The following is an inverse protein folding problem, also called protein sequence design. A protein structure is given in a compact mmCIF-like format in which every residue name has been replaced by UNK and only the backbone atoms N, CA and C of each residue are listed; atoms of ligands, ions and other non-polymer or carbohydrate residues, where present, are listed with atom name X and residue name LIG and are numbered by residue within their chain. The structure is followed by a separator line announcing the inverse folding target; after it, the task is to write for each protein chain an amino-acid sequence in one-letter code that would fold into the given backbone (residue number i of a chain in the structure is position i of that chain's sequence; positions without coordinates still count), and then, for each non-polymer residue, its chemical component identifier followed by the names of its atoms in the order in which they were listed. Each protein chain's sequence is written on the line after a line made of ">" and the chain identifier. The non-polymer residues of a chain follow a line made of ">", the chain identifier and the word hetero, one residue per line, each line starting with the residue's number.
data_IF_604640335474
#
_entry.id   IF_604640335474
#
_cell.length_a   1.000
_cell.length_b   1.000
_cell.length_c   1.000
_cell.angle_alpha   90.00
_cell.angle_beta   90.00
_cell.angle_gamma   90.00
#
_symmetry.space_group_name_H-M   'P 1'
#
loop_
_entity.id
_entity.type
_entity.pdbx_description
1 polymer ?
#
# COMPACT_ATOMS: atom_id res chain seq x y z
N UNK A 1 20.54 -27.52 1.66
CA UNK A 1 21.14 -27.01 0.47
C UNK A 1 19.65 -26.21 -0.60
N UNK A 2 19.16 -24.98 -0.01
CA UNK A 2 17.64 -24.51 -1.00
C UNK A 2 17.76 -25.41 -2.19
N UNK A 3 16.40 -26.13 -2.41
CA UNK A 3 15.93 -25.82 -3.59
C UNK A 3 15.38 -24.74 -3.86
N UNK A 4 15.57 -23.54 -4.47
CA UNK A 4 14.82 -22.35 -4.86
C UNK A 4 14.04 -22.66 -6.21
N UNK A 5 12.44 -22.27 -5.52
CA UNK A 5 11.13 -22.48 -6.46
C UNK A 5 11.97 -21.15 -7.64
N UNK A 6 12.48 -19.93 -7.86
CA UNK A 6 12.71 -19.28 -8.77
C UNK A 6 13.95 -19.44 -9.26
N UNK A 7 15.09 -20.14 -9.56
CA UNK A 7 15.83 -20.56 -10.33
C UNK A 7 16.23 -21.81 -10.52
N UNK A 8 16.01 -21.82 -11.91
CA UNK A 8 15.57 -23.33 -12.80
C UNK A 8 16.79 -23.57 -14.06
N UNK A 9 17.23 -24.72 -14.68
CA UNK A 9 17.78 -24.74 -15.08
C UNK A 9 16.65 -25.68 -16.40
N UNK A 10 17.02 -24.90 -17.26
CA UNK A 10 16.13 -24.85 -18.67
C UNK A 10 16.77 -26.61 -19.25
N UNK A 11 15.75 -27.37 -19.59
CA UNK A 11 16.13 -28.02 -21.06
C UNK A 11 14.76 -28.19 -21.68
N UNK A 12 14.84 -29.41 -22.42
CA UNK A 12 14.32 -29.66 -23.77
C UNK A 12 12.85 -30.05 -22.79
N UNK A 13 12.76 -30.74 -21.79
CA UNK A 13 11.27 -31.10 -21.11
C UNK A 13 10.38 -30.53 -20.15
N UNK A 14 11.29 -29.29 -19.62
CA UNK A 14 10.74 -28.21 -18.71
C UNK A 14 10.29 -27.08 -19.45
N UNK A 15 11.43 -26.73 -20.53
CA UNK A 15 11.04 -25.19 -21.25
C UNK A 15 9.81 -24.67 -21.77
N UNK A 16 8.81 -25.40 -21.98
CA UNK A 16 7.66 -25.25 -22.52
C UNK A 16 6.61 -24.78 -20.83
N UNK A 17 6.94 -25.57 -19.79
CA UNK A 17 6.10 -25.52 -19.04
C UNK A 17 6.28 -24.00 -17.87
N UNK A 18 7.77 -23.81 -17.92
CA UNK A 18 8.37 -22.93 -17.83
C UNK A 18 7.90 -21.30 -18.55
N UNK A 19 8.13 -21.62 -19.56
CA UNK A 19 7.43 -19.64 -20.85
C UNK A 19 5.94 -20.29 -19.94
N UNK A 20 5.24 -20.76 -19.69
CA UNK A 20 3.82 -20.95 -19.27
C UNK A 20 3.65 -20.28 -18.10
N UNK A 21 4.71 -20.79 -16.98
CA UNK A 21 4.33 -19.55 -16.30
C UNK A 21 5.22 -18.02 -16.05
N UNK A 22 5.33 -17.53 -17.61
CA UNK A 22 5.66 -16.56 -17.74
C UNK A 22 4.74 -15.45 -18.18
N UNK A 23 3.69 -16.54 -17.58
CA UNK A 23 2.07 -15.47 -18.00
C UNK A 23 1.68 -14.88 -16.42
N UNK A 24 2.06 -15.95 -15.20
CA UNK A 24 1.98 -15.02 -14.13
C UNK A 24 2.75 -14.67 -13.41
N UNK A 25 3.84 -14.91 -13.83
CA UNK A 25 5.60 -14.24 -12.97
C UNK A 25 6.59 -13.98 -13.98
N UNK A 26 6.87 -12.46 -14.30
CA UNK A 26 8.44 -12.75 -14.80
C UNK A 26 9.19 -13.55 -14.91
N UNK A 27 9.71 -13.60 -16.25
CA UNK A 27 10.86 -14.78 -16.74
C UNK A 27 12.03 -14.34 -17.35
N UNK A 28 13.00 -14.45 -16.76
CA UNK A 28 14.49 -14.29 -16.93
C UNK A 28 15.41 -15.17 -17.62
N UNK A 29 15.46 -15.86 -18.99
CA UNK A 29 16.41 -16.80 -19.05
C UNK A 29 17.52 -15.97 -20.03
N UNK A 30 18.51 -16.63 -19.12
CA UNK A 30 20.21 -16.52 -19.50
C UNK A 30 20.70 -17.53 -20.36
N UNK A 31 20.83 -17.45 -21.45
CA UNK A 31 21.65 -18.79 -22.01
C UNK A 31 23.21 -18.46 -21.94
N UNK A 32 23.68 -19.67 -21.49
CA UNK A 32 25.48 -19.05 -20.92
C UNK A 32 26.52 -20.30 -21.56
N UNK A 33 27.52 -20.28 -20.96
CA UNK A 33 28.02 -21.65 -21.37
C UNK A 33 29.20 -21.63 -19.94
N UNK A 34 29.36 -22.38 -19.22
CA UNK A 34 29.94 -22.97 -18.00
C UNK A 34 31.89 -22.84 -18.83
N UNK A 35 32.51 -22.87 -19.54
CA UNK A 35 33.37 -22.80 -20.11
C UNK A 35 33.99 -21.05 -20.63
N UNK A 36 32.90 -20.20 -20.89
CA UNK A 36 33.14 -19.36 -21.40
C UNK A 36 33.11 -18.55 -19.87
N UNK A 37 34.21 -17.71 -19.58
CA UNK A 37 34.16 -17.17 -18.34
C UNK A 37 33.24 -15.58 -18.19
N UNK A 38 33.11 -14.80 -19.18
CA UNK A 38 32.11 -13.86 -19.11
C UNK A 38 30.87 -14.02 -19.00
N UNK A 39 30.49 -14.98 -19.64
CA UNK A 39 29.28 -15.90 -19.41
C UNK A 39 28.56 -16.46 -17.79
N UNK A 40 29.74 -17.71 -17.66
CA UNK A 40 29.78 -17.48 -16.00
C UNK A 40 29.82 -16.70 -14.88
N UNK A 41 30.95 -15.59 -14.64
CA UNK A 41 30.99 -14.68 -13.97
C UNK A 41 29.61 -13.72 -14.11
N UNK A 42 28.60 -13.59 -15.28
CA UNK A 42 27.35 -12.97 -15.46
C UNK A 42 26.18 -13.75 -14.96
N UNK A 43 26.32 -15.01 -14.78
CA UNK A 43 25.18 -16.02 -13.85
C UNK A 43 24.98 -15.69 -13.22
N UNK A 44 26.47 -15.82 -11.96
CA UNK A 44 26.28 -15.40 -10.48
C UNK A 44 25.92 -14.10 -10.52
N UNK A 45 25.79 -12.87 -11.02
CA UNK A 45 25.60 -11.96 -10.85
C UNK A 45 24.04 -11.90 -11.43
N UNK A 46 23.26 -12.68 -12.27
CA UNK A 46 21.49 -12.94 -12.33
C UNK A 46 21.33 -13.85 -11.05
N UNK A 47 21.98 -14.84 -10.65
CA UNK A 47 21.49 -15.67 -9.28
C UNK A 47 21.52 -14.65 -7.74
N UNK A 48 22.58 -13.67 -7.84
CA UNK A 48 22.52 -12.85 -6.60
C UNK A 48 21.43 -11.66 -6.84
N UNK A 49 20.51 -11.46 -7.62
CA UNK A 49 20.21 -10.85 -8.09
C UNK A 49 18.65 -11.32 -8.31
N UNK A 50 18.79 -12.48 -8.35
CA UNK A 50 17.47 -13.52 -8.44
C UNK A 50 16.73 -13.21 -7.00
N UNK A 51 18.01 -13.95 -5.78
CA UNK A 51 18.10 -13.81 -5.04
C UNK A 51 17.04 -12.44 -3.76
N UNK A 52 17.78 -11.52 -4.19
CA UNK A 52 17.39 -10.49 -3.87
C UNK A 52 15.76 -10.17 -3.88
N UNK A 53 15.79 -10.66 -5.13
CA UNK A 53 13.81 -10.04 -5.50
C UNK A 53 13.42 -11.34 -5.60
N UNK A 54 13.73 -12.55 -4.35
CA UNK A 54 13.06 -13.34 -3.61
C UNK A 54 11.94 -13.33 -4.60
N UNK A 55 11.99 -14.19 -6.11
CA UNK A 55 10.81 -14.96 -6.66
C UNK A 55 10.10 -14.30 -7.36
N UNK A 56 10.60 -12.45 -6.83
CA UNK A 56 9.47 -11.31 -7.95
C UNK A 56 9.37 -11.75 -9.58
N UNK A 57 10.08 -12.71 -10.08
CA UNK A 57 10.85 -13.22 -11.32
C UNK A 57 11.37 -14.79 -10.88
N UNK A 58 11.25 -15.44 -12.36
CA UNK A 58 12.18 -16.94 -12.21
C UNK A 58 13.26 -16.75 -13.38
N UNK A 59 14.55 -16.99 -12.48
CA UNK A 59 15.79 -17.16 -13.52
C UNK A 59 15.91 -18.71 -14.11
N UNK A 60 15.38 -18.52 -15.55
CA UNK A 60 15.98 -19.78 -15.78
C UNK A 60 17.59 -19.81 -16.92
N UNK A 61 18.12 -20.67 -16.63
CA UNK A 61 19.06 -20.55 -16.96
C UNK A 61 19.55 -21.89 -18.36
N UNK A 62 20.35 -21.84 -19.32
CA UNK A 62 20.19 -22.26 -20.73
C UNK A 62 21.36 -22.71 -20.55
N UNK A 63 22.65 -23.47 -20.35
CA UNK A 63 23.41 -24.05 -20.69
C UNK A 63 23.53 -24.63 -22.04
N UNK A 64 23.93 -23.80 -22.92
CA UNK A 64 24.24 -24.08 -24.36
C UNK A 64 25.00 -25.01 -25.54
N UNK A 65 25.86 -25.71 -24.19
CA UNK A 65 27.02 -26.44 -24.33
C UNK A 65 26.42 -27.74 -24.76
N UNK A 66 25.12 -27.74 -23.99
CA UNK A 66 24.28 -29.06 -23.70
C UNK A 66 22.85 -28.98 -24.67
N UNK A 67 21.94 -28.30 -24.28
CA UNK A 67 20.95 -27.20 -25.12
C UNK A 67 20.88 -26.69 -26.35
N UNK A 68 21.90 -27.00 -26.96
CA UNK A 68 21.47 -27.04 -28.05
C UNK A 68 21.15 -26.38 -29.24
N UNK A 69 19.84 -27.57 -29.12
CA UNK A 69 18.55 -27.12 -29.79
C UNK A 69 18.06 -26.23 -29.24
N UNK A 70 17.89 -25.80 -27.70
CA UNK A 70 16.87 -24.88 -26.83
C UNK A 70 17.84 -23.23 -27.53
N UNK A 71 19.13 -23.24 -27.64
CA UNK A 71 19.71 -22.31 -28.25
C UNK A 71 19.44 -21.67 -29.76
N UNK A 72 19.74 -23.17 -30.56
CA UNK A 72 18.86 -22.90 -31.93
C UNK A 72 17.74 -22.47 -31.97
N UNK A 73 16.68 -22.96 -31.38
CA UNK A 73 15.40 -22.20 -31.28
C UNK A 73 15.26 -20.09 -31.22
N UNK A 74 16.18 -20.53 -29.85
CA UNK A 74 15.83 -18.98 -29.70
C UNK A 74 17.10 -18.15 -30.47
N UNK A 75 17.91 -18.73 -31.62
CA UNK A 75 18.55 -18.07 -32.60
C UNK A 75 19.52 -17.07 -31.37
N UNK A 76 20.60 -17.80 -30.66
CA UNK A 76 21.52 -17.67 -29.96
C UNK A 76 22.89 -17.41 -30.74
N UNK A 77 23.10 -15.86 -31.03
CA UNK A 77 24.50 -15.71 -31.55
C UNK A 77 25.83 -15.57 -30.92
N UNK A 78 25.10 -15.36 -29.75
CA UNK A 78 26.55 -15.01 -28.56
C UNK A 78 26.10 -15.33 -27.26
N UNK A 79 27.02 -15.29 -26.58
CA UNK A 79 27.41 -15.85 -25.30
C UNK A 79 27.74 -14.78 -24.31
N UNK A 80 27.59 -14.20 -23.00
CA UNK A 80 25.59 -14.69 -22.58
C UNK A 80 25.03 -14.00 -23.37
N UNK A 81 23.54 -14.29 -23.70
CA UNK A 81 22.36 -13.64 -24.24
C UNK A 81 21.50 -14.29 -23.05
N UNK A 82 20.38 -12.38 -22.78
CA UNK A 82 19.73 -12.70 -21.98
C UNK A 82 18.08 -12.10 -22.23
N UNK A 83 17.38 -12.88 -21.93
CA UNK A 83 15.57 -12.58 -22.41
C UNK A 83 15.50 -12.23 -21.57
N UNK A 84 14.00 -10.96 -21.64
CA UNK A 84 13.52 -10.93 -20.24
C UNK A 84 12.04 -11.22 -21.18
N UNK A 85 11.19 -12.07 -20.49
CA UNK A 85 9.42 -12.54 -20.89
C UNK A 85 8.44 -12.05 -19.60
N UNK A 86 7.86 -11.27 -19.99
CA UNK A 86 6.03 -11.07 -19.08
C UNK A 86 4.94 -11.46 -19.89
N UNK A 87 4.34 -11.96 -19.28
CA UNK A 87 3.02 -12.69 -20.01
C UNK A 87 2.93 -13.04 -21.18
N UNK A 88 4.06 -14.24 -21.00
CA UNK A 88 4.77 -15.33 -22.16
C UNK A 88 4.61 -14.44 -23.36
N UNK A 89 5.67 -12.93 -23.71
CA UNK A 89 6.12 -12.47 -24.61
C UNK A 89 7.23 -12.19 -24.07
N UNK A 90 8.66 -12.28 -25.45
CA UNK A 90 9.40 -11.92 -24.70
C UNK A 90 9.47 -9.89 -25.38
N UNK A 91 9.70 -9.04 -24.02
CA UNK A 91 9.59 -8.18 -24.11
C UNK A 91 11.12 -7.12 -24.27
N UNK A 92 11.96 -8.12 -23.79
CA UNK A 92 13.40 -7.19 -24.43
C UNK A 92 14.19 -8.70 -24.44
N UNK A 93 15.88 -8.31 -24.91
CA UNK A 93 16.75 -9.44 -25.22
C UNK A 93 17.88 -8.46 -25.66
N UNK A 94 19.09 -9.20 -25.08
CA UNK A 94 20.32 -8.06 -24.80
C UNK A 94 21.24 -9.31 -24.61
N UNK A 95 22.74 -9.41 -26.18
CA UNK A 95 23.60 -9.93 -25.96
C UNK A 95 24.96 -9.54 -24.73
N UNK A 96 25.82 -9.94 -24.12
CA UNK A 96 26.79 -9.71 -23.09
C UNK A 96 26.19 -9.53 -21.86
N UNK A 97 27.75 -9.14 -21.22
CA UNK A 97 27.29 -9.02 -19.53
C UNK A 97 27.45 -7.43 -18.94
N UNK A 98 25.90 -7.45 -18.09
CA UNK A 98 25.60 -5.89 -17.67
C UNK A 98 26.57 -5.99 -16.39
N UNK A 99 26.61 -4.89 -15.97
CA UNK A 99 26.70 -4.31 -14.68
C UNK A 99 25.23 -4.23 -13.58
N UNK A 100 25.46 -4.66 -12.18
CA UNK A 100 24.66 -4.48 -11.76
C UNK A 100 23.08 -3.48 -11.78
N UNK A 101 23.48 -2.50 -11.84
CA UNK A 101 22.55 -1.37 -12.16
C UNK A 101 22.07 -1.27 -13.46
N UNK A 102 22.57 -1.58 -14.49
CA UNK A 102 22.22 -1.77 -15.87
C UNK A 102 21.48 -2.85 -15.80
N UNK A 103 21.80 -3.56 -14.95
CA UNK A 103 20.96 -5.28 -15.46
C UNK A 103 19.49 -4.97 -14.12
N UNK A 104 19.31 -4.13 -13.35
CA UNK A 104 18.11 -3.93 -12.62
C UNK A 104 17.24 -2.65 -13.44
N UNK A 105 18.05 -2.05 -13.80
CA UNK A 105 17.94 -0.76 -15.02
C UNK A 105 16.16 -1.70 -16.30
N UNK A 106 17.04 -2.68 -16.59
CA UNK A 106 16.59 -3.43 -17.82
C UNK A 106 15.72 -4.46 -17.38
N UNK A 107 15.82 -4.78 -15.74
CA UNK A 107 14.46 -5.62 -15.14
C UNK A 107 13.36 -5.12 -14.84
N UNK A 108 13.51 -3.72 -14.32
CA UNK A 108 12.24 -2.91 -14.52
C UNK A 108 11.32 -2.98 -15.17
N UNK A 109 11.88 -3.53 -16.79
CA UNK A 109 10.82 -3.57 -17.58
C UNK A 109 9.35 -4.60 -17.31
N UNK A 110 10.19 -5.59 -17.06
CA UNK A 110 9.37 -6.90 -16.53
C UNK A 110 8.97 -6.97 -15.07
N UNK A 111 9.91 -6.40 -13.76
CA UNK A 111 9.28 -6.61 -12.78
C UNK A 111 8.30 -5.53 -12.15
N UNK A 112 7.02 -5.96 -11.37
CA UNK A 112 6.14 -5.45 -11.05
C UNK A 112 6.35 -3.98 -10.23
N UNK A 113 5.89 -3.04 -10.27
CA UNK A 113 5.87 -2.10 -9.77
C UNK A 113 5.92 -1.81 -7.95
N UNK A 114 6.61 -1.35 -7.03
CA UNK A 114 6.68 -1.49 -6.09
C UNK A 114 4.84 -0.69 -5.97
N UNK A 115 4.43 0.12 -6.29
CA UNK A 115 3.29 0.34 -5.83
C UNK A 115 2.05 -0.81 -6.11
N UNK A 116 2.18 -1.45 -7.25
CA UNK A 116 1.55 -2.71 -7.08
C UNK A 116 1.60 -4.10 -6.24
N UNK A 117 3.02 -4.08 -6.14
CA UNK A 117 3.07 -5.15 -4.88
C UNK A 117 2.72 -4.78 -3.69
N UNK A 118 2.72 -3.27 -3.02
CA UNK A 118 2.32 -2.82 -1.80
C UNK A 118 0.44 -2.96 -2.07
N UNK A 119 0.01 -2.72 -3.07
CA UNK A 119 -1.30 -3.16 -3.61
C UNK A 119 -1.78 -4.17 -3.36
N UNK A 120 -1.59 -5.11 -3.73
CA UNK A 120 -1.23 -6.96 -3.69
C UNK A 120 -1.57 -7.37 -2.35
N UNK A 121 -0.60 -6.64 -1.48
CA UNK A 121 -0.14 -6.98 0.14
C UNK A 121 -1.10 -6.82 0.85
N UNK A 122 -1.82 -5.30 0.66
CA UNK A 122 -2.98 -4.76 1.22
C UNK A 122 -3.98 -5.83 0.69
N UNK A 123 -3.86 -6.28 -0.31
CA UNK A 123 -5.46 -7.18 -0.37
C UNK A 123 -5.25 -8.50 0.36
N UNK A 124 -4.09 -8.97 0.45
CA UNK A 124 -3.76 -10.33 1.10
C UNK A 124 -4.38 -9.94 2.54
N UNK A 125 -4.05 -8.51 3.35
CA UNK A 125 -4.46 -8.92 4.81
C UNK A 125 -5.79 -8.14 4.57
N UNK A 126 -6.30 -7.63 3.23
CA UNK A 126 -8.30 -7.05 3.67
C UNK A 126 -8.74 -9.00 3.51
N UNK A 127 -8.13 -10.06 2.70
CA UNK A 127 -8.93 -11.09 2.33
C UNK A 127 -9.39 -11.67 4.18
N UNK A 128 -8.27 -11.27 4.88
CA UNK A 128 -8.34 -11.71 6.28
C UNK A 128 -8.86 -10.43 7.39
N UNK A 129 -9.69 -10.06 7.18
CA UNK A 129 -10.10 -8.66 7.30
C UNK A 129 -9.57 -7.82 7.99
N UNK A 130 -7.56 -8.02 7.86
CA UNK A 130 -6.99 -7.31 9.05
C UNK A 130 -6.86 -5.60 8.19
N UNK A 131 -7.85 -4.55 8.48
CA UNK A 131 -7.97 -3.18 8.04
C UNK A 131 -6.33 -2.49 8.54
N UNK A 132 -6.25 -2.83 9.43
CA UNK A 132 -4.84 -1.95 10.55
C UNK A 132 -3.87 -1.89 9.41
N UNK A 133 -3.16 -3.47 9.20
CA UNK A 133 -2.16 -3.76 8.27
C UNK A 133 -2.35 -3.54 7.02
N UNK A 134 -3.11 -3.37 6.52
CA UNK A 134 -4.04 -2.75 4.54
C UNK A 134 -3.48 -1.18 4.70
N UNK A 135 -4.16 -0.64 5.28
CA UNK A 135 -3.86 1.08 5.82
C UNK A 135 -2.70 1.01 5.21
N UNK A 136 -1.48 0.91 5.87
CA UNK A 136 -0.23 1.68 5.44
C UNK A 136 0.09 1.31 3.68
N UNK A 137 -0.37 0.04 3.51
CA UNK A 137 0.09 -0.68 2.03
C UNK A 137 -0.42 0.37 1.34
N UNK A 138 -2.06 0.50 1.49
CA UNK A 138 -2.66 1.09 0.49
C UNK A 138 -2.33 2.73 0.79
N UNK A 139 -2.25 2.96 1.29
CA UNK A 139 -1.45 4.74 1.48
C UNK A 139 -0.09 4.54 0.52
N UNK A 140 1.04 3.64 0.83
CA UNK A 140 2.28 4.12 -0.09
C UNK A 140 2.11 3.21 -1.36
N UNK A 141 1.31 2.72 -1.55
CA UNK A 141 0.30 2.29 -3.26
C UNK A 141 0.27 3.53 -3.74
N UNK A 142 -0.58 3.99 -3.19
CA UNK A 142 -1.33 5.68 -3.71
C UNK A 142 -0.16 6.81 -4.01
N UNK A 143 0.62 6.57 -2.93
CA UNK A 143 1.91 7.31 -2.61
C UNK A 143 3.02 7.44 -4.03
N UNK A 144 3.02 6.20 -3.95
CA UNK A 144 4.08 5.89 -4.92
C UNK A 144 3.43 6.09 -6.57
N UNK A 145 2.09 6.43 -6.55
CA UNK A 145 1.44 6.11 -7.78
C UNK A 145 1.59 7.91 -8.33
N UNK A 146 1.63 8.58 -7.02
CA UNK A 146 1.41 10.36 -7.60
C UNK A 146 0.26 10.21 -7.27
N UNK A 147 -0.38 9.51 -6.37
CA UNK A 147 -1.83 9.09 -6.08
C UNK A 147 -2.78 9.36 -7.51
N UNK A 148 -2.30 8.82 -8.74
CA UNK A 148 -2.99 8.60 -9.97
C UNK A 148 -3.92 7.84 -10.51
N UNK A 149 -3.46 6.68 -9.29
CA UNK A 149 -4.58 5.49 -9.16
C UNK A 149 -5.65 5.45 -8.44
N UNK A 150 -6.62 5.90 -9.22
CA UNK A 150 -7.97 5.62 -8.43
C UNK A 150 -8.73 4.49 -8.06
N UNK A 151 -8.28 3.23 -8.37
CA UNK A 151 -8.84 2.40 -8.06
C UNK A 151 -7.99 1.96 -6.87
N UNK A 152 -6.97 2.43 -6.21
CA UNK A 152 -6.03 1.73 -4.97
C UNK A 152 -6.67 3.17 -4.08
N UNK A 153 -7.08 4.08 -4.54
CA UNK A 153 -7.90 5.35 -3.80
C UNK A 153 -9.06 5.17 -2.90
N UNK A 154 -10.02 4.37 -4.11
CA UNK A 154 -11.13 3.81 -3.68
C UNK A 154 -11.24 2.72 -2.50
N UNK A 155 -10.33 1.66 -3.13
CA UNK A 155 -9.90 0.49 -1.83
C UNK A 155 -9.15 1.27 -0.45
N UNK A 156 -8.65 2.25 -0.56
CA UNK A 156 -8.28 3.11 0.33
C UNK A 156 -9.23 3.65 1.65
N UNK A 157 -10.37 4.44 0.79
CA UNK A 157 -11.24 4.93 1.31
C UNK A 157 -12.25 3.70 1.59
N UNK A 158 -12.55 2.85 1.23
CA UNK A 158 -13.41 1.58 1.49
C UNK A 158 -12.76 0.73 2.74
N UNK A 159 -12.07 0.65 3.01
CA UNK A 159 -11.18 0.45 4.06
C UNK A 159 -11.46 1.15 4.96
N UNK A 160 -11.17 2.48 5.40
CA UNK A 160 -11.68 3.49 6.59
C UNK A 160 -13.17 3.14 6.64
N UNK A 161 -13.76 3.09 5.57
CA UNK A 161 -15.53 3.15 5.61
C UNK A 161 -15.53 1.60 6.45
N UNK A 162 -15.39 0.51 6.36
CA UNK A 162 -15.52 -1.08 6.83
C UNK A 162 -15.21 -0.51 8.30
N UNK A 163 -14.04 0.55 8.76
CA UNK A 163 -13.44 0.49 10.29
C UNK A 163 -14.17 1.73 10.58
N UNK A 164 -15.07 1.78 10.14
CA UNK A 164 -16.46 3.37 10.33
C UNK A 164 -15.33 4.74 10.57
N UNK A 165 -14.44 4.70 10.14
CA UNK A 165 -13.47 5.84 10.11
C UNK A 165 -13.54 6.90 8.90
N UNK A 166 -15.22 7.82 8.90
CA UNK A 166 -15.72 8.30 7.57
C UNK A 166 -14.87 9.52 7.10
N UNK A 167 -14.37 10.19 8.11
CA UNK A 167 -13.69 11.22 7.65
C UNK A 167 -12.71 11.25 6.83
N UNK A 168 -11.52 10.34 7.07
CA UNK A 168 -10.58 10.25 6.39
C UNK A 168 -10.66 9.63 5.32
N UNK A 169 -12.18 8.35 4.93
CA UNK A 169 -12.30 8.05 3.75
C UNK A 169 -12.92 9.60 2.92
N UNK A 170 -13.52 10.28 3.14
CA UNK A 170 -14.09 11.15 2.64
C UNK A 170 -12.75 12.16 2.05
N UNK A 171 -11.87 12.50 2.81
CA UNK A 171 -10.94 13.63 2.21
C UNK A 171 -10.11 12.42 1.47
N UNK A 172 -9.82 11.08 1.38
CA UNK A 172 -9.35 10.26 -0.11
C UNK A 172 -10.34 10.61 -0.98
N UNK A 173 -11.32 10.00 -1.21
CA UNK A 173 -12.97 10.58 -2.00
C UNK A 173 -12.74 11.79 -2.69
N UNK A 174 -12.44 12.50 -2.15
CA UNK A 174 -12.55 14.24 -2.09
C UNK A 174 -11.35 14.31 -3.45
N UNK A 175 -10.01 13.65 -3.09
CA UNK A 175 -8.97 13.70 -3.93
C UNK A 175 -9.04 12.81 -5.40
N UNK A 176 -10.52 11.83 -5.47
CA UNK A 176 -10.41 11.54 -6.87
C UNK A 176 -10.85 11.94 -7.63
N UNK A 177 -9.82 11.71 -9.47
CA UNK A 177 -10.74 12.91 -10.41
C UNK A 177 -12.09 12.85 -11.08
N UNK A 178 -12.78 13.65 -10.67
CA UNK A 178 -14.05 13.78 -11.67
C UNK A 178 -14.47 13.32 -13.03
N UNK A 179 -13.56 12.16 -13.95
CA UNK A 179 -13.33 11.60 -14.57
C UNK A 179 -13.44 9.94 -14.06
N UNK A 180 -12.98 9.63 -12.96
CA UNK A 180 -12.49 8.51 -12.11
C UNK A 180 -13.99 8.25 -11.14
N UNK A 181 -14.72 9.42 -10.80
CA UNK A 181 -15.95 8.93 -10.41
C UNK A 181 -17.19 8.29 -10.71
N UNK A 182 -17.13 6.95 -10.65
CA UNK A 182 -18.05 6.05 -11.27
C UNK A 182 -18.93 5.49 -10.16
N UNK A 183 -19.55 4.53 -10.51
CA UNK A 183 -20.75 4.10 -9.32
C UNK A 183 -20.39 3.27 -8.28
N UNK A 184 -18.80 3.07 -8.12
CA UNK A 184 -18.47 2.71 -6.98
C UNK A 184 -17.73 3.69 -6.33
N UNK A 185 -16.75 4.78 -6.63
CA UNK A 185 -17.16 6.02 -5.82
C UNK A 185 -18.42 6.63 -5.37
N UNK A 186 -19.54 6.41 -6.10
CA UNK A 186 -20.69 7.54 -5.56
C UNK A 186 -21.56 6.03 -4.47
N UNK A 187 -21.17 4.78 -4.47
CA UNK A 187 -21.87 3.96 -3.73
C UNK A 187 -21.09 4.08 -2.36
N UNK A 188 -19.50 4.27 -2.37
CA UNK A 188 -18.88 4.50 -1.08
C UNK A 188 -19.11 6.31 -0.47
N UNK A 189 -19.73 7.10 -1.16
CA UNK A 189 -20.55 8.41 -0.77
C UNK A 189 -21.53 8.35 0.15
N UNK A 190 -22.14 7.52 -0.12
CA UNK A 190 -23.48 6.96 -0.17
C UNK A 190 -23.36 6.13 1.28
N UNK A 191 -22.15 5.04 1.25
CA UNK A 191 -22.08 4.44 2.46
C UNK A 191 -21.32 5.89 3.65
N UNK A 192 -20.61 6.23 3.16
CA UNK A 192 -20.57 7.33 4.18
C UNK A 192 -21.52 8.47 4.92
N UNK A 193 -22.14 8.95 3.86
CA UNK A 193 -23.45 9.69 4.28
C UNK A 193 -24.15 9.03 5.45
N UNK A 194 -24.28 8.24 4.68
CA UNK A 194 -25.56 6.78 5.90
C UNK A 194 -24.67 6.66 7.28
N UNK A 195 -23.65 6.74 7.14
CA UNK A 195 -22.95 6.29 8.27
C UNK A 195 -22.48 7.59 9.43
N UNK A 196 -22.49 8.79 8.42
CA UNK A 196 -22.71 9.97 9.52
C UNK A 196 -23.74 10.37 9.86
N UNK A 197 -25.34 10.12 9.22
CA UNK A 197 -26.86 10.20 9.54
C UNK A 197 -26.56 9.07 10.41
N UNK A 198 -26.15 7.77 10.35
CA UNK A 198 -26.18 7.31 12.02
C UNK A 198 -25.77 7.66 12.77
N UNK A 199 -24.67 8.56 12.93
CA UNK A 199 -23.53 8.90 14.18
C UNK A 199 -24.17 10.23 14.12
N UNK A 200 -25.10 11.15 13.98
CA UNK A 200 -25.54 12.17 14.00
C UNK A 200 -27.12 11.86 15.01
N UNK A 201 -26.71 11.52 16.47
CA UNK A 201 -27.88 11.45 17.23
C UNK A 201 -28.30 12.41 17.42
N UNK A 202 -30.03 12.29 17.81
CA UNK A 202 -31.05 13.14 18.16
C UNK A 202 -29.95 14.13 19.57
N UNK A 203 -29.86 13.01 20.52
CA UNK A 203 -29.11 13.97 21.21
C UNK A 203 -27.59 14.92 21.33
N UNK A 204 -26.98 14.40 20.09
CA UNK A 204 -25.99 14.90 19.83
C UNK A 204 -26.27 16.47 18.87
N UNK A 205 -27.60 16.51 17.97
CA UNK A 205 -28.10 17.31 18.02
C UNK A 205 -28.53 18.58 18.12
N UNK A 206 -29.36 17.97 19.49
CA UNK A 206 -29.47 18.96 20.79
C UNK A 206 -28.37 19.42 21.37
N UNK A 207 -27.28 19.22 21.73
CA UNK A 207 -26.11 19.26 22.65
C UNK A 207 -25.36 20.61 21.47
N UNK A 208 -25.35 20.53 20.41
CA UNK A 208 -24.66 20.96 19.22
C UNK A 208 -25.59 22.50 18.99
N UNK A 209 -27.03 22.27 19.29
CA UNK A 209 -27.82 23.58 18.76
C UNK A 209 -27.56 24.51 20.31
N UNK A 210 -27.57 23.50 21.39
CA UNK A 210 -27.38 24.21 22.83
C UNK A 210 -26.24 25.39 23.05
N UNK A 211 -25.01 24.44 22.18
CA UNK A 211 -23.63 24.98 22.67
C UNK A 211 -23.36 26.32 21.67
N UNK A 212 -24.20 26.22 20.51
CA UNK A 212 -24.17 26.99 19.91
C UNK A 212 -25.15 28.53 19.96
N UNK A 213 -26.04 28.40 20.86
CA UNK A 213 -26.59 29.50 21.70
C UNK A 213 -25.65 29.51 22.62
N UNK A 214 -25.13 28.70 23.57
CA UNK A 214 -24.66 29.24 24.96
C UNK A 214 -23.09 28.25 24.42
N UNK A 215 -22.30 28.86 24.81
CA UNK A 215 -20.71 28.25 24.23
C UNK A 215 -20.18 28.11 25.40
N UNK A 216 -20.41 26.89 26.41
CA UNK A 216 -19.88 26.79 28.05
C UNK A 216 -19.26 25.71 28.06
N UNK A 217 -18.09 25.33 28.71
CA UNK A 217 -16.77 23.92 28.95
C UNK A 217 -18.03 23.04 29.27
N UNK A 218 -18.80 23.05 30.08
CA UNK A 218 -19.83 22.20 30.38
C UNK A 218 -20.69 21.41 29.28
N UNK A 219 -21.26 22.25 28.28
CA UNK A 219 -21.80 21.49 26.85
C UNK A 219 -20.98 21.17 26.21
N UNK A 220 -19.90 21.97 26.10
CA UNK A 220 -18.97 21.02 25.38
C UNK A 220 -18.26 19.96 25.90
N UNK A 221 -18.09 19.79 26.67
CA UNK A 221 -17.85 18.23 27.48
C UNK A 221 -18.80 17.31 27.54
N UNK A 222 -20.13 17.55 27.70
CA UNK A 222 -21.64 16.53 26.91
C UNK A 222 -21.32 16.58 25.59
N UNK A 223 -21.31 17.57 25.02
CA UNK A 223 -21.08 17.07 24.04
C UNK A 223 -19.91 16.50 23.01
N UNK A 224 -18.50 16.69 23.52
CA UNK A 224 -17.52 15.55 23.28
C UNK A 224 -17.76 14.09 23.87
N UNK A 225 -18.29 14.11 24.64
CA UNK A 225 -18.73 12.84 25.00
C UNK A 225 -19.48 12.01 23.93
N UNK A 226 -20.57 12.61 23.64
CA UNK A 226 -21.76 12.11 22.54
C UNK A 226 -20.92 11.88 21.36
N UNK A 227 -20.25 12.91 20.95
CA UNK A 227 -19.62 12.55 20.27
C UNK A 227 -18.62 12.02 19.85
N UNK A 228 -17.73 11.13 20.96
CA UNK A 228 -16.79 10.26 21.03
C UNK A 228 -17.43 8.41 20.72
N UNK A 229 -18.98 8.60 21.63
CA UNK A 229 -19.29 7.38 21.12
C UNK A 229 -20.23 6.84 20.29
N UNK A 230 -20.44 8.40 19.42
CA UNK A 230 -21.19 7.84 18.26
C UNK A 230 -19.74 7.58 17.06
N UNK A 231 -18.88 7.63 17.72
CA UNK A 231 -16.82 7.89 17.25
C UNK A 231 -16.46 8.57 16.15
N UNK A 232 -17.53 9.87 16.62
CA UNK A 232 -17.02 11.28 15.65
C UNK A 232 -16.01 11.87 16.87
N UNK A 233 -14.89 11.35 16.67
CA UNK A 233 -13.79 11.56 17.68
C UNK A 233 -12.58 13.05 17.12
N UNK A 234 -12.69 13.32 15.94
CA UNK A 234 -11.86 13.97 15.72
C UNK A 234 -13.18 15.51 16.12
N UNK A 235 -14.19 15.47 15.81
CA UNK A 235 -15.20 16.96 16.36
C UNK A 235 -14.96 17.04 17.52
N UNK A 236 -15.29 16.05 18.28
CA UNK A 236 -14.58 15.95 19.86
C UNK A 236 -13.60 16.61 20.19
N UNK A 237 -12.31 16.21 20.09
CA UNK A 237 -10.84 16.61 19.96
C UNK A 237 -11.02 17.91 19.70
N UNK A 238 -11.27 18.29 18.78
CA UNK A 238 -11.12 19.73 17.97
C UNK A 238 -12.10 20.95 18.59
N UNK A 239 -13.11 20.39 19.04
CA UNK A 239 -14.57 21.11 20.19
C UNK A 239 -13.46 21.61 21.49
N UNK A 240 -13.14 20.13 22.09
CA UNK A 240 -12.20 19.93 23.54
C UNK A 240 -10.94 21.26 23.56
N UNK A 241 -10.13 20.77 22.27
CA UNK A 241 -8.57 21.48 22.08
C UNK A 241 -9.45 22.87 21.78
N UNK A 242 -10.33 23.45 21.24
CA UNK A 242 -10.63 25.07 21.08
C UNK A 242 -11.18 25.71 22.32
N UNK A 243 -11.68 25.10 23.20
CA UNK A 243 -11.59 25.48 24.60
C UNK A 243 -10.20 25.53 25.07
N UNK A 244 -9.37 24.83 25.35
CA UNK A 244 -7.88 24.13 25.92
C UNK A 244 -6.92 25.49 25.53
N UNK A 245 -6.96 26.10 23.93
CA UNK A 245 -6.10 26.89 23.41
C UNK A 245 -6.65 28.24 24.03
N UNK A 246 -7.47 28.44 24.69
CA UNK A 246 -7.90 29.77 25.29
C UNK A 246 -7.70 29.74 27.12
N UNK A 247 -8.13 28.52 27.25
CA UNK A 247 -8.14 28.26 28.98
C UNK A 247 -7.54 26.29 29.67
N UNK A 248 -6.68 26.84 30.03
CA UNK A 248 -5.77 25.76 30.12
C UNK A 248 -6.88 24.78 31.35
N UNK A 249 -7.33 25.95 32.39
CA UNK A 249 -7.73 25.12 33.60
C UNK A 249 -9.59 25.57 33.20
N UNK A 250 -9.71 25.34 32.47
CA UNK A 250 -11.87 25.87 32.12
C UNK A 250 -12.30 24.51 32.68
N UNK A 251 -13.10 24.97 33.04
CA UNK A 251 -13.86 23.97 34.58
C UNK A 251 -13.09 23.15 35.30
N UNK A 252 -12.43 23.98 36.22
CA UNK A 252 -11.45 23.59 37.03
C UNK A 252 -10.71 22.21 36.27
N UNK A 253 -10.37 22.08 35.30
CA UNK A 253 -9.68 21.35 34.66
C UNK A 253 -10.28 20.17 33.61
N UNK A 254 -11.64 20.03 34.03
CA UNK A 254 -12.59 18.82 33.68
C UNK A 254 -12.23 18.71 32.28
N UNK A 255 -12.14 19.49 31.14
CA UNK A 255 -12.27 20.09 29.79
C UNK A 255 -10.82 19.02 29.21
N UNK A 256 -9.77 19.44 30.01
CA UNK A 256 -8.43 18.64 29.85
C UNK A 256 -8.42 17.16 29.71
N UNK A 257 -8.93 16.54 31.24
CA UNK A 257 -9.08 15.39 31.55
C UNK A 257 -10.28 14.45 30.37
N UNK A 258 -10.86 15.39 30.44
CA UNK A 258 -11.89 14.44 29.29
C UNK A 258 -11.47 14.29 28.03
N UNK A 259 -10.75 15.63 27.40
CA UNK A 259 -9.68 15.29 26.08
C UNK A 259 -8.56 14.39 26.01
N UNK A 260 -7.85 14.30 27.53
CA UNK A 260 -7.08 13.12 27.69
C UNK A 260 -7.42 12.13 28.00
N UNK A 261 -8.94 11.56 28.47
CA UNK A 261 -9.72 10.50 28.93
C UNK A 261 -10.17 10.26 27.17
N UNK A 262 -10.36 10.45 25.93
CA UNK A 262 -10.55 10.54 24.83
C UNK A 262 -9.56 10.08 23.88
N UNK A 263 -8.72 10.60 23.89
CA UNK A 263 -7.53 10.56 23.88
C UNK A 263 -6.83 8.85 24.22
N UNK A 264 -6.54 8.63 25.43
CA UNK A 264 -6.31 7.50 25.78
C UNK A 264 -7.53 6.27 25.37
N UNK A 265 -8.75 6.48 25.58
CA UNK A 265 -9.55 5.23 24.64
C UNK A 265 -9.31 5.25 23.35
N UNK A 266 -8.93 5.81 22.52
CA UNK A 266 -8.54 6.02 21.05
C UNK A 266 -7.23 4.92 21.01
N UNK A 267 -6.38 4.71 21.89
CA UNK A 267 -5.09 4.32 21.96
C UNK A 267 -4.19 4.97 21.07
N UNK A 268 -2.77 4.21 21.55
CA UNK A 268 -1.30 5.33 20.88
C UNK A 268 -1.31 4.42 19.70
N UNK A 269 -2.05 4.25 18.81
CA UNK A 269 -1.63 3.60 17.44
C UNK A 269 -2.42 4.32 16.54
N UNK A 270 -3.26 5.31 17.05
CA UNK A 270 -4.65 5.79 15.89
C UNK A 270 -3.60 7.06 15.82
N UNK A 271 -3.75 7.62 14.49
CA UNK A 271 -3.59 8.64 13.74
C UNK A 271 -3.56 9.98 14.66
N UNK A 272 -5.66 9.98 14.74
CA UNK A 272 -5.82 10.89 15.33
C UNK A 272 -5.19 11.72 16.80
N UNK A 273 -5.08 10.52 17.30
CA UNK A 273 -4.66 10.66 18.40
C UNK A 273 -2.92 10.55 18.52
N UNK A 274 -2.05 11.05 18.08
CA UNK A 274 -0.86 11.27 17.76
C UNK A 274 -0.53 12.80 17.08
N UNK A 275 -1.92 13.14 16.43
CA UNK A 275 -2.06 14.82 15.72
C UNK A 275 -2.29 15.39 16.83
N UNK A 276 -3.55 15.23 18.07
CA UNK A 276 -3.97 15.89 18.72
C UNK A 276 -2.88 15.89 20.11
N UNK A 277 -2.04 14.78 20.31
CA UNK A 277 -0.49 14.47 21.73
C UNK A 277 0.14 15.48 21.31
N UNK A 278 0.61 16.09 19.62
CA UNK A 278 1.30 16.84 19.43
C UNK A 278 1.19 18.04 19.59
N UNK A 279 0.08 18.18 18.95
CA UNK A 279 -0.95 19.93 19.34
C UNK A 279 -0.86 20.21 21.15
N UNK A 280 -1.37 19.59 21.68
CA UNK A 280 -1.45 20.05 23.00
C UNK A 280 -0.04 19.97 23.61
N UNK A 281 0.90 19.25 23.42
CA UNK A 281 2.29 19.05 23.96
C UNK A 281 2.67 20.80 23.48
N UNK A 282 2.45 21.22 22.32
CA UNK A 282 2.92 22.49 21.58
C UNK A 282 2.10 23.66 22.57
N UNK A 283 1.30 22.97 23.37
CA UNK A 283 0.25 24.53 23.72
C UNK A 283 0.61 24.35 25.48
N UNK A 284 1.33 23.27 25.79
CA UNK A 284 1.64 23.79 27.58
C UNK A 284 3.57 24.03 27.91
N UNK A 285 4.02 23.76 26.70
CA UNK A 285 5.64 24.08 26.15
C UNK A 285 5.59 25.18 24.97
#
# INVERSE_FOLDING_TARGET
>A
MADFPFIVEINEQNLTEILQQSLEKPLVINFYAPTHKESADFLVLLEQVAEQYQGQFILGKVDCEKEQMIAAQFRIQALPTTYLFKEAQALDAFPGMLDKASLIQRLSIILPKEEDLKFQQALDFLQVENYEAALPLLKDAWELSDKKNSDVALLYAETYIAMKKTEPAQEILNQIPLQDRDSRWHGLQAQIELQIQAADTPEIQQLQADYAKNPTAEIAIKLAVQLHQAGRNEEALTLLFGILKTDLSAQNGEVKQQFLSILSAMGNADPLTNKFRRLLYSLLY
#
